data_IF_909685643464
#
_entry.id   IF_909685643464
#
_cell.length_a   1.000
_cell.length_b   1.000
_cell.length_c   1.000
_cell.angle_alpha   90.00
_cell.angle_beta   90.00
_cell.angle_gamma   90.00
#
_symmetry.space_group_name_H-M   'P 1'
#
loop_
_entity.id
_entity.type
_entity.pdbx_description
1 polymer ?
#
# COMPACT_ATOMS: atom_id res chain seq x y z
N UNK A 1 9.79 4.05 11.57
CA UNK A 1 8.28 4.54 11.84
C UNK A 1 8.20 5.19 13.07
N UNK A 2 8.01 6.46 13.62
CA UNK A 2 7.64 6.97 14.63
C UNK A 2 5.99 6.47 15.33
N UNK A 3 5.83 5.99 16.27
CA UNK A 3 4.45 5.65 16.92
C UNK A 3 4.46 6.72 17.98
N UNK A 4 3.11 7.68 18.20
CA UNK A 4 2.96 8.04 19.55
C UNK A 4 1.72 7.77 19.91
N UNK A 5 1.57 7.57 21.49
CA UNK A 5 0.24 7.35 21.86
C UNK A 5 0.31 8.50 22.85
N UNK A 6 -1.04 8.71 22.90
CA UNK A 6 -2.01 10.02 23.11
C UNK A 6 -3.06 9.79 24.22
N UNK A 7 -3.69 10.48 25.49
CA UNK A 7 -4.30 9.88 26.00
C UNK A 7 -5.62 10.74 25.76
N UNK A 8 -6.66 10.89 25.94
CA UNK A 8 -7.89 11.14 25.50
C UNK A 8 -8.14 13.12 25.76
N UNK A 9 -7.15 13.50 26.30
CA UNK A 9 -7.16 14.98 26.58
C UNK A 9 -5.57 15.31 25.60
N UNK A 10 -5.52 14.43 24.84
CA UNK A 10 -3.89 14.54 23.77
C UNK A 10 -3.10 14.99 24.49
N UNK A 11 -2.56 14.62 25.44
CA UNK A 11 -1.26 14.09 26.29
C UNK A 11 -0.18 13.19 25.92
N UNK A 12 0.94 13.08 25.29
CA UNK A 12 2.12 12.16 24.80
C UNK A 12 1.92 11.36 25.92
N UNK A 13 1.53 10.16 25.84
CA UNK A 13 1.63 8.74 26.83
C UNK A 13 2.80 7.82 26.71
N UNK A 14 3.28 7.86 25.83
CA UNK A 14 4.52 6.89 25.16
C UNK A 14 4.64 7.25 23.44
N UNK A 15 6.29 6.54 23.23
CA UNK A 15 6.43 6.59 21.73
C UNK A 15 6.85 5.22 21.48
N UNK A 16 6.96 4.53 20.17
CA UNK A 16 7.95 3.33 19.83
C UNK A 16 8.08 3.68 18.47
N UNK A 17 9.54 3.36 18.16
CA UNK A 17 10.13 3.21 16.77
C UNK A 17 9.85 2.01 16.54
N UNK A 18 9.30 1.74 14.94
CA UNK A 18 9.16 0.76 14.21
C UNK A 18 10.01 0.60 13.07
N UNK A 19 10.46 -0.43 12.77
CA UNK A 19 11.25 0.01 11.17
C UNK A 19 10.36 -0.59 10.30
N UNK A 20 10.48 0.42 9.15
CA UNK A 20 9.22 0.14 8.07
C UNK A 20 10.40 -0.89 7.45
N UNK A 21 9.01 -1.79 6.27
CA UNK A 21 9.74 -3.02 5.59
C UNK A 21 9.64 -3.24 4.57
N UNK A 22 9.49 -1.62 4.04
CA UNK A 22 10.11 -0.81 2.64
C UNK A 22 10.31 -0.11 3.43
N UNK A 23 10.84 0.70 2.04
CA UNK A 23 11.39 2.50 2.48
C UNK A 23 10.51 3.62 2.50
N UNK A 24 8.99 2.98 1.56
CA UNK A 24 8.47 4.90 1.37
C UNK A 24 7.17 4.32 2.15
N UNK A 25 7.14 5.08 3.48
CA UNK A 25 5.75 5.03 3.73
C UNK A 25 4.20 5.50 3.04
N UNK A 26 3.35 4.23 2.94
CA UNK A 26 1.88 4.91 2.17
C UNK A 26 1.33 4.78 3.15
N UNK A 27 0.74 4.19 4.39
CA UNK A 27 -0.28 4.28 5.35
C UNK A 27 -0.46 3.80 6.03
N UNK A 28 -1.45 3.79 7.27
CA UNK A 28 -1.64 3.16 8.46
C UNK A 28 -3.16 2.59 8.50
N UNK A 29 -3.70 1.83 9.13
CA UNK A 29 -4.89 1.14 9.32
C UNK A 29 -4.84 1.03 10.57
N UNK A 30 -6.08 1.06 11.52
CA UNK A 30 -6.29 0.70 12.78
C UNK A 30 -7.59 -0.54 12.89
N UNK A 31 -6.77 -1.91 13.21
CA UNK A 31 -8.66 -2.64 13.53
C UNK A 31 -8.93 -2.40 15.23
N UNK A 32 -9.62 -3.74 14.97
CA UNK A 32 -10.02 -3.59 16.92
C UNK A 32 -8.52 -4.34 17.34
N UNK A 33 -7.90 -5.29 16.52
CA UNK A 33 -7.18 -6.12 16.79
C UNK A 33 -5.80 -6.07 16.74
N UNK A 34 -5.79 -5.11 15.49
CA UNK A 34 -4.41 -5.36 14.29
C UNK A 34 -4.12 -3.98 14.43
N UNK A 35 -2.94 -3.61 14.27
CA UNK A 35 -2.57 -2.53 13.17
C UNK A 35 -2.15 -2.98 11.96
N UNK A 36 -1.82 -2.20 10.92
CA UNK A 36 -1.69 -2.53 9.30
C UNK A 36 -1.12 -1.39 8.64
N UNK A 37 0.08 -1.01 8.46
CA UNK A 37 0.93 -0.58 7.43
C UNK A 37 1.39 -1.05 6.19
N UNK A 38 1.22 -0.11 5.01
CA UNK A 38 1.43 0.21 4.01
C UNK A 38 2.68 0.80 3.64
N UNK A 39 3.60 -0.11 2.86
CA UNK A 39 4.93 0.80 2.67
C UNK A 39 4.89 0.32 1.16
N UNK A 40 6.14 0.93 0.59
CA UNK A 40 6.57 0.42 -0.71
C UNK A 40 7.94 0.62 -0.93
N UNK A 41 8.46 0.95 -2.48
CA UNK A 41 9.86 1.10 -2.83
C UNK A 41 10.00 1.23 -4.36
N UNK A 42 10.42 2.29 -4.37
CA UNK A 42 11.09 2.66 -5.78
C UNK A 42 11.76 1.45 -6.78
N UNK A 43 10.81 1.79 -7.88
CA UNK A 43 10.96 0.56 -8.42
C UNK A 43 11.74 1.46 -10.08
N UNK A 44 13.09 2.19 -9.88
CA UNK A 44 13.70 2.81 -11.17
C UNK A 44 14.07 1.48 -12.21
N UNK A 45 14.18 0.67 -11.97
CA UNK A 45 14.90 -0.25 -13.30
C UNK A 45 13.41 -1.00 -13.68
N UNK A 46 12.37 -0.77 -13.41
CA UNK A 46 11.21 -1.53 -13.96
C UNK A 46 11.30 -2.95 -13.86
N UNK A 47 11.45 -3.56 -13.16
CA UNK A 47 11.79 -5.01 -12.80
C UNK A 47 10.23 -5.59 -12.45
N UNK A 48 9.79 -6.20 -12.88
CA UNK A 48 8.45 -7.25 -12.34
C UNK A 48 8.65 -8.17 -11.43
N UNK A 49 10.09 -8.80 -11.36
CA UNK A 49 10.12 -9.30 -9.96
C UNK A 49 10.23 -8.80 -8.61
N UNK A 50 10.20 -7.51 -8.74
CA UNK A 50 10.30 -6.58 -7.69
C UNK A 50 8.91 -6.18 -6.74
N UNK A 51 9.24 -6.65 -5.43
CA UNK A 51 7.79 -6.10 -4.48
C UNK A 51 8.39 -4.91 -4.09
N UNK A 52 6.99 -3.89 -4.95
CA UNK A 52 7.09 -2.58 -4.70
C UNK A 52 5.75 -2.13 -3.65
N UNK A 53 5.22 -3.04 -3.21
CA UNK A 53 3.97 -2.87 -2.15
C UNK A 53 3.95 -3.73 -0.93
N UNK A 54 4.27 -3.40 -0.02
CA UNK A 54 4.01 -4.64 1.20
C UNK A 54 2.92 -3.66 2.09
N UNK A 55 1.86 -4.67 2.95
CA UNK A 55 1.04 -5.08 3.50
C UNK A 55 1.46 -5.28 4.60
N UNK A 56 1.74 -5.42 5.87
CA UNK A 56 2.25 -5.50 6.86
C UNK A 56 1.26 -5.61 8.25
N UNK A 57 1.26 -6.75 8.57
CA UNK A 57 0.16 -6.83 10.26
C UNK A 57 1.24 -7.25 11.29
N UNK A 58 0.55 -6.13 12.26
CA UNK A 58 1.04 -6.39 14.04
C UNK A 58 0.02 -6.26 14.77
N UNK A 59 0.17 -7.07 16.15
CA UNK A 59 -0.73 -7.04 17.13
C UNK A 59 -1.06 -5.03 17.50
N UNK A 60 -1.08 -5.49 18.47
CA UNK A 60 -1.55 -3.83 19.41
C UNK A 60 -0.18 -3.25 20.28
N UNK A 61 0.65 -5.06 20.25
CA UNK A 61 2.43 -4.27 20.63
C UNK A 61 3.00 -3.92 19.71
N UNK A 62 2.68 -3.89 18.35
CA UNK A 62 3.53 -3.97 17.44
C UNK A 62 4.72 -5.10 17.62
N UNK A 63 4.19 -6.39 17.72
CA UNK A 63 4.91 -7.31 17.18
C UNK A 63 4.40 -7.55 15.85
N UNK A 64 5.55 -7.51 14.66
CA UNK A 64 4.94 -8.13 13.34
C UNK A 64 4.36 -9.91 13.53
N UNK A 65 3.25 -9.83 12.61
CA UNK A 65 2.23 -10.86 12.73
C UNK A 65 3.34 -11.51 11.29
N UNK A 66 2.51 -11.04 10.43
CA UNK A 66 2.79 -11.29 8.64
C UNK A 66 2.91 -10.21 8.06
N UNK A 67 3.68 -10.32 6.63
CA UNK A 67 3.14 -9.83 5.78
C UNK A 67 3.01 -10.17 4.45
N UNK A 68 2.39 -9.62 3.51
CA UNK A 68 2.03 -9.81 2.25
C UNK A 68 2.84 -8.54 1.18
N UNK A 69 3.10 -9.10 0.05
CA UNK A 69 3.28 -8.10 -1.23
C UNK A 69 3.03 -7.83 -2.50
N UNK A 70 2.97 -7.28 -3.45
CA UNK A 70 3.05 -7.16 -4.13
C UNK A 70 4.00 -6.76 -5.26
N UNK A 71 3.85 -7.75 -6.54
CA UNK A 71 5.37 -7.62 -7.64
C UNK A 71 4.04 -7.52 -9.08
N UNK A 72 5.02 -7.08 -9.65
CA UNK A 72 4.31 -7.50 -11.01
C UNK A 72 3.23 -6.45 -11.53
N UNK A 73 3.45 -5.23 -11.06
CA UNK A 73 2.31 -3.88 -10.70
C UNK A 73 2.12 -2.81 -11.91
N UNK A 74 3.68 -2.89 -12.71
CA UNK A 74 3.59 -1.60 -13.80
C UNK A 74 3.87 -0.43 -12.72
N UNK A 75 4.96 -0.99 -11.77
CA UNK A 75 4.92 1.05 -10.75
C UNK A 75 6.70 1.33 -10.98
N UNK A 76 6.92 2.73 -10.86
CA UNK A 76 8.28 2.93 -10.88
C UNK A 76 8.42 3.76 -9.26
N UNK A 77 7.25 4.55 -9.14
CA UNK A 77 7.04 5.29 -7.88
C UNK A 77 5.74 5.00 -7.57
N UNK A 78 5.73 4.15 -6.28
CA UNK A 78 4.30 3.60 -5.23
C UNK A 78 4.06 5.20 -4.71
N UNK A 79 2.98 5.56 -4.32
CA UNK A 79 2.12 6.36 -3.53
C UNK A 79 2.71 7.67 -3.92
N UNK A 80 2.28 8.22 -5.49
CA UNK A 80 2.87 9.12 -6.04
C UNK A 80 1.69 10.16 -5.71
N UNK A 81 1.96 11.37 -5.65
CA UNK A 81 0.73 12.40 -5.38
C UNK A 81 0.43 12.44 -3.60
N UNK A 82 1.24 11.63 -2.97
CA UNK A 82 1.15 10.88 -1.88
C UNK A 82 -0.30 10.51 -1.21
N UNK A 83 -1.01 9.86 -1.71
CA UNK A 83 -2.25 9.32 -1.60
C UNK A 83 -2.19 8.00 -0.92
N UNK A 84 -3.09 7.62 -0.30
CA UNK A 84 -3.05 6.35 0.16
C UNK A 84 -4.19 5.78 1.68
N UNK A 85 -5.77 5.76 0.43
CA UNK A 85 -6.48 5.53 1.42
C UNK A 85 -7.19 4.32 1.45
N UNK A 86 -7.14 3.69 2.55
CA UNK A 86 -7.15 2.58 3.13
C UNK A 86 -8.75 2.26 3.61
N UNK A 87 -9.32 1.37 3.46
CA UNK A 87 -10.97 0.91 3.91
C UNK A 87 -10.96 -0.51 4.06
N UNK A 88 -11.61 -1.14 5.41
CA UNK A 88 -11.39 -2.07 5.40
C UNK A 88 -13.31 -2.57 5.97
N UNK A 89 -13.74 -3.96 5.58
CA UNK A 89 -14.96 -3.80 5.76
C UNK A 89 -15.13 -5.78 5.69
N UNK A 90 -15.35 -6.52 6.76
CA UNK A 90 -15.12 -7.60 7.50
C UNK A 90 -13.35 -7.82 7.76
N UNK A 91 -13.45 -8.69 6.71
CA UNK A 91 -12.03 -9.49 6.35
C UNK A 91 -11.38 -8.49 5.55
N UNK A 92 -11.72 -8.09 4.50
CA UNK A 92 -11.48 -7.29 3.13
C UNK A 92 -10.87 -5.95 3.14
N UNK A 93 -9.80 -5.75 3.52
CA UNK A 93 -9.07 -4.34 3.00
C UNK A 93 -8.70 -3.96 1.88
N UNK A 94 -9.28 -3.11 1.00
CA UNK A 94 -8.92 -1.82 -0.06
C UNK A 94 -8.34 -1.14 0.51
N UNK A 95 -6.86 -0.97 -0.86
CA UNK A 95 -5.96 0.15 -0.56
C UNK A 95 -6.00 0.93 -2.04
N UNK A 96 -6.68 2.22 -1.79
CA UNK A 96 -6.81 3.06 -3.07
C UNK A 96 -5.34 3.62 -2.95
N UNK A 97 -4.35 3.92 -4.17
CA UNK A 97 -3.58 5.26 -3.90
C UNK A 97 -2.82 5.32 -5.75
N UNK A 98 -2.16 6.26 -5.60
CA UNK A 98 -1.82 6.03 -6.99
C UNK A 98 0.11 5.75 -7.34
N UNK A 99 0.12 5.83 -8.70
CA UNK A 99 1.62 5.17 -8.26
C UNK A 99 1.92 6.26 -10.37
N UNK A 100 3.18 5.88 -10.38
CA UNK A 100 3.96 6.58 -11.74
C UNK A 100 4.55 5.28 -12.38
N UNK A 101 3.77 4.82 -13.74
CA UNK A 101 3.91 3.76 -14.27
C UNK A 101 4.98 3.90 -14.97
N UNK A 102 5.52 2.71 -15.68
CA UNK A 102 6.50 2.39 -16.24
C UNK A 102 6.31 3.26 -17.20
N UNK A 103 7.61 3.23 -18.37
CA UNK A 103 7.90 4.35 -19.32
C UNK A 103 6.80 4.11 -20.26
N UNK A 104 6.40 4.65 -20.76
CA UNK A 104 5.36 4.17 -22.28
C UNK A 104 6.23 4.34 -23.60
N UNK A 105 5.12 3.74 -24.63
CA UNK A 105 6.49 4.12 -26.06
C UNK A 105 6.32 5.34 -26.18
N UNK A 106 5.84 6.32 -25.71
CA UNK A 106 5.91 8.12 -25.87
C UNK A 106 7.36 8.67 -24.99
N UNK A 107 8.11 7.77 -24.23
CA UNK A 107 9.13 8.14 -23.53
C UNK A 107 8.39 8.68 -21.90
N UNK A 108 7.20 8.59 -21.93
CA UNK A 108 6.92 9.71 -20.64
C UNK A 108 6.35 8.10 -19.31
N UNK A 109 6.50 8.40 -18.06
CA UNK A 109 5.97 8.06 -17.19
C UNK A 109 4.62 8.30 -16.62
N UNK A 110 3.31 7.40 -17.13
CA UNK A 110 2.15 8.58 -16.53
C UNK A 110 2.07 7.94 -15.25
N UNK A 111 1.04 8.62 -14.23
CA UNK A 111 0.24 8.48 -13.63
C UNK A 111 -1.19 7.34 -13.37
N UNK A 112 -1.77 6.60 -12.73
CA UNK A 112 -2.60 5.92 -12.82
C UNK A 112 -3.25 5.74 -11.53
N UNK A 113 -4.16 4.97 -11.25
CA UNK A 113 -4.58 4.54 -9.91
C UNK A 113 -4.58 2.79 -9.70
N UNK A 114 -4.45 2.85 -8.25
CA UNK A 114 -3.79 1.61 -7.76
C UNK A 114 -5.00 1.25 -7.17
N UNK A 115 -5.43 -0.10 -7.11
CA UNK A 115 -6.38 -0.41 -6.18
C UNK A 115 -5.68 -1.92 -5.34
N UNK A 116 -5.86 -2.37 -4.79
CA UNK A 116 -5.26 -3.21 -3.47
C UNK A 116 -6.31 -3.93 -2.77
N UNK A 117 -6.46 -5.50 -2.99
CA UNK A 117 -7.80 -5.97 -1.98
C UNK A 117 -6.72 -6.89 -1.32
N UNK A 118 -6.98 -7.29 0.16
CA UNK A 118 -6.43 -8.20 1.12
C UNK A 118 -6.97 -8.80 1.34
N UNK A 119 -6.94 -9.89 1.78
CA UNK A 119 -7.77 -10.95 3.02
C UNK A 119 -6.86 -10.83 4.29
N UNK A 120 -7.04 -9.55 5.11
CA UNK A 120 -6.57 -9.15 6.41
C UNK A 120 -6.67 -10.81 7.63
N UNK A 121 -7.58 -11.38 7.30
CA UNK A 121 -7.07 -12.89 8.01
C UNK A 121 -6.18 -13.76 7.35
N UNK A 122 -6.26 -14.19 6.20
CA UNK A 122 -5.49 -14.62 5.48
C UNK A 122 -4.06 -14.11 5.34
N UNK A 123 -4.01 -12.62 5.04
CA UNK A 123 -2.71 -12.00 4.57
C UNK A 123 -2.15 -12.62 3.51
N UNK A 124 -3.17 -12.25 2.23
CA UNK A 124 -3.17 -12.94 0.88
C UNK A 124 -3.85 -11.58 -0.07
N UNK A 125 -2.97 -11.03 -0.63
CA UNK A 125 -3.77 -10.19 -1.73
C UNK A 125 -4.78 -11.00 -2.56
N UNK A 126 -5.88 -10.55 -2.71
CA UNK A 126 -7.15 -11.35 -3.28
C UNK A 126 -7.41 -10.93 -4.84
N UNK A 127 -6.45 -9.57 -4.99
CA UNK A 127 -7.36 -8.99 -6.41
C UNK A 127 -5.93 -7.51 -6.26
N UNK A 128 -6.07 -7.08 -7.60
CA UNK A 128 -5.26 -5.73 -7.58
C UNK A 128 -5.50 -5.56 -9.44
N UNK A 129 -6.01 -3.71 -9.10
CA UNK A 129 -5.43 -3.14 -10.27
C UNK A 129 -4.69 -2.04 -10.17
N UNK A 130 -4.01 -1.92 -11.25
CA UNK A 130 -3.10 -1.10 -11.53
C UNK A 130 -3.15 -0.34 -12.48
N UNK A 131 -4.19 0.45 -12.70
CA UNK A 131 -4.65 1.53 -13.44
C UNK A 131 -4.22 1.30 -14.91
N UNK A 132 -4.34 0.07 -15.63
CA UNK A 132 -4.47 0.37 -17.02
C UNK A 132 -5.31 1.40 -17.93
N UNK A 133 -4.27 2.18 -18.40
CA UNK A 133 -5.51 3.00 -19.48
C UNK A 133 -5.30 2.25 -21.12
N UNK A 134 -5.90 2.42 -21.87
CA UNK A 134 -5.97 2.06 -23.25
C UNK A 134 -5.62 3.06 -23.93
N UNK A 135 -5.44 2.65 -25.31
CA UNK A 135 -5.02 3.55 -26.20
C UNK A 135 -5.91 4.81 -26.60
N UNK A 136 -7.06 4.79 -25.91
CA UNK A 136 -8.43 5.32 -26.57
C UNK A 136 -8.35 6.00 -25.22
N UNK A 137 -7.64 6.12 -24.56
CA UNK A 137 -7.99 6.72 -23.06
C UNK A 137 -8.72 6.20 -21.98
N UNK A 138 -9.66 4.79 -22.43
CA UNK A 138 -10.35 4.25 -21.89
C UNK A 138 -9.81 3.74 -20.13
N UNK A 139 -10.38 3.30 -19.72
CA UNK A 139 -9.77 3.17 -18.37
C UNK A 139 -10.15 1.24 -18.04
N UNK A 140 -9.18 0.57 -17.80
CA UNK A 140 -10.02 -1.26 -17.63
C UNK A 140 -10.27 -0.71 -16.44
N UNK A 141 -11.52 -1.39 -15.98
CA UNK A 141 -12.17 -1.39 -14.64
C UNK A 141 -12.37 -3.08 -14.44
N UNK A 142 -11.81 -3.28 -12.90
CA UNK A 142 -11.87 -4.33 -12.60
C UNK A 142 -13.21 -4.42 -11.32
N UNK A 143 -14.01 -5.55 -11.69
CA UNK A 143 -15.28 -5.36 -10.57
C UNK A 143 -14.75 -6.15 -9.38
N UNK A 144 -14.08 -5.75 -8.45
CA UNK A 144 -13.49 -6.52 -7.74
C UNK A 144 -13.66 -5.59 -6.31
#
# INVERSE_FOLDING_TARGET
>A
LLVEYYDKDYNLTGTKIIGKELPVFGGFYATKDNYYVVTGENNTDEDNAKEVYRITKYDKHWNKITSTGLTNCNTTKPFNAGSCRIDVSGNSMIIHTCHEMYKSDDGYNYQANVTIQVDIDKMKITDSYTGVIDQRGSRILHNG
#
